data_IF_095198783894
#
_entry.id   IF_095198783894
#
_cell.length_a   1.000
_cell.length_b   1.000
_cell.length_c   1.000
_cell.angle_alpha   90.00
_cell.angle_beta   90.00
_cell.angle_gamma   90.00
#
_symmetry.space_group_name_H-M   'P 1'
#
loop_
_entity.id
_entity.type
_entity.pdbx_description
1 polymer ?
#
# COMPACT_ATOMS: atom_id res chain seq x y z
N UNK A 1 10.35 6.82 -7.52
CA UNK A 1 10.53 6.23 -6.47
C UNK A 1 9.20 5.14 -6.02
N UNK A 2 9.88 4.12 -5.16
CA UNK A 2 8.60 2.89 -4.96
C UNK A 2 9.30 2.22 -3.53
N UNK A 3 7.86 2.20 -2.68
CA UNK A 3 7.98 1.81 -1.77
C UNK A 3 7.17 -0.17 -1.41
N UNK A 4 7.59 -0.60 -0.65
CA UNK A 4 6.67 -1.81 -0.93
C UNK A 4 6.76 -2.60 0.29
N UNK A 5 5.47 -2.93 1.32
CA UNK A 5 5.67 -3.33 2.88
C UNK A 5 4.80 -5.13 2.88
N UNK A 6 5.40 -5.90 2.86
CA UNK A 6 4.97 -6.85 3.17
C UNK A 6 4.51 -7.84 4.57
N UNK A 7 3.24 -8.40 4.62
CA UNK A 7 2.87 -8.48 5.54
C UNK A 7 2.96 -9.93 6.46
N UNK A 8 3.56 -10.84 5.18
CA UNK A 8 3.58 -12.26 5.52
C UNK A 8 1.75 -12.85 6.25
N UNK A 9 2.34 -13.47 7.22
CA UNK A 9 1.48 -14.42 7.82
C UNK A 9 0.44 -13.25 8.77
N UNK A 10 0.72 -12.09 8.72
CA UNK A 10 -0.52 -11.12 9.38
C UNK A 10 -1.67 -10.18 8.46
N UNK A 11 -2.29 -10.03 9.13
CA UNK A 11 -3.75 -9.99 8.91
C UNK A 11 -4.33 -8.37 9.55
N UNK A 12 -3.57 -7.06 9.38
CA UNK A 12 -3.87 -6.27 9.67
C UNK A 12 -5.41 -5.28 8.70
N UNK A 13 -6.33 -5.01 9.56
CA UNK A 13 -7.26 -4.61 8.59
C UNK A 13 -7.11 -2.96 8.07
N UNK A 14 -6.14 -2.25 8.98
CA UNK A 14 -5.60 -0.93 8.71
C UNK A 14 -4.31 -1.10 9.04
N UNK A 15 -3.84 0.05 8.23
CA UNK A 15 -2.24 0.19 8.58
C UNK A 15 -1.96 2.13 8.13
N UNK A 16 -1.77 2.66 9.47
CA UNK A 16 -1.00 4.37 8.89
C UNK A 16 0.67 3.74 8.11
N UNK A 17 0.48 5.09 7.44
CA UNK A 17 1.81 4.86 6.29
C UNK A 17 2.39 6.62 7.11
N UNK A 18 3.64 6.57 6.47
CA UNK A 18 4.09 7.78 6.43
C UNK A 18 4.90 8.28 5.40
N UNK A 19 4.99 8.71 4.10
CA UNK A 19 5.53 8.82 3.08
C UNK A 19 5.87 10.26 2.69
N UNK A 20 6.54 10.78 1.65
CA UNK A 20 7.24 12.27 1.74
C UNK A 20 5.53 13.13 0.93
N UNK A 21 5.63 14.40 1.60
CA UNK A 21 3.87 15.46 1.65
C UNK A 21 4.86 15.55 0.56
N UNK A 22 5.44 16.13 0.22
CA UNK A 22 6.32 16.34 -1.39
C UNK A 22 5.81 16.01 -2.75
N UNK A 23 5.38 14.77 -2.30
CA UNK A 23 4.96 14.04 -3.49
C UNK A 23 4.18 13.17 -3.32
N UNK A 24 3.42 13.25 -4.65
CA UNK A 24 2.28 11.88 -4.53
C UNK A 24 2.69 10.38 -5.35
N UNK A 25 2.12 9.48 -4.78
CA UNK A 25 1.78 7.67 -4.94
C UNK A 25 0.78 7.19 -5.11
N UNK A 26 0.83 6.29 -6.15
CA UNK A 26 -0.56 5.79 -6.21
C UNK A 26 0.19 4.69 -5.17
N UNK A 27 -1.45 4.05 -4.83
CA UNK A 27 -1.53 3.48 -3.86
C UNK A 27 -2.20 1.78 -3.96
N UNK A 28 -1.16 0.59 -4.02
CA UNK A 28 -2.10 -0.95 -3.89
C UNK A 28 -1.86 -1.58 -3.28
N UNK A 29 -2.84 -2.29 -3.26
CA UNK A 29 -2.46 -3.77 -2.37
C UNK A 29 -2.42 -5.09 -3.16
N UNK A 30 -1.72 -5.83 -3.01
CA UNK A 30 -1.01 -6.86 -3.64
C UNK A 30 -1.34 -8.01 -3.01
N UNK A 31 -2.66 -9.02 -3.40
CA UNK A 31 -2.68 -10.27 -3.21
C UNK A 31 -1.83 -11.14 -3.44
N UNK A 32 -0.41 -12.08 -2.85
CA UNK A 32 0.51 -12.59 -2.97
C UNK A 32 -0.08 -13.87 -3.54
N UNK A 33 -1.07 -14.45 -2.79
CA UNK A 33 -1.28 -15.47 -3.00
C UNK A 33 -2.10 -16.01 -4.20
N UNK A 34 -3.57 -14.61 -4.28
CA UNK A 34 -3.98 -14.88 -5.64
C UNK A 34 -3.86 -14.10 -6.79
N UNK A 35 -2.75 -13.87 -6.70
CA UNK A 35 -1.44 -12.54 -7.57
C UNK A 35 -2.57 -11.31 -8.44
N UNK A 36 -2.88 -10.97 -7.49
CA UNK A 36 -3.76 -9.88 -7.58
C UNK A 36 -3.77 -8.51 -7.34
N UNK A 37 -3.90 -7.05 -7.81
CA UNK A 37 -3.41 -6.36 -7.70
C UNK A 37 -4.60 -5.45 -7.28
N UNK A 38 -5.11 -4.45 -6.26
CA UNK A 38 -6.23 -3.64 -6.09
C UNK A 38 -5.92 -2.28 -5.73
N UNK A 39 -6.39 -1.20 -6.83
CA UNK A 39 -5.78 0.25 -6.84
C UNK A 39 -6.94 0.71 -5.74
N UNK A 40 -5.54 1.69 -4.96
CA UNK A 40 -6.74 2.12 -3.21
C UNK A 40 -6.39 3.98 -3.33
N UNK A 41 -6.15 4.31 -4.66
CA UNK A 41 -6.23 5.79 -5.16
C UNK A 41 -4.35 6.40 -5.20
N UNK A 42 -4.59 7.96 -5.13
CA UNK A 42 -3.58 8.59 -4.69
C UNK A 42 -3.44 8.83 -3.16
N UNK A 43 -2.08 8.53 -2.78
CA UNK A 43 -1.45 9.39 -1.31
C UNK A 43 -0.47 10.12 -1.31
N UNK A 44 -0.09 10.99 -0.14
CA UNK A 44 0.98 11.08 0.29
C UNK A 44 1.05 11.92 1.80
N UNK A 45 1.66 12.27 2.35
CA UNK A 45 2.02 12.65 3.92
C UNK A 45 1.50 10.84 4.61
N UNK A 46 0.76 11.43 5.80
CA UNK A 46 0.91 10.62 6.53
C UNK A 46 -0.90 10.19 6.29
N UNK A 47 -1.53 9.18 6.33
CA UNK A 47 -2.31 8.59 5.83
C UNK A 47 -2.92 6.99 6.62
N UNK A 48 -4.33 6.69 6.40
CA UNK A 48 -4.37 4.87 6.78
C UNK A 48 -4.84 4.56 5.55
N UNK A 49 -4.47 3.55 5.48
CA UNK A 49 -5.02 2.85 3.88
C UNK A 49 -5.40 1.21 4.95
N UNK A 50 -6.86 1.56 4.38
CA UNK A 50 -7.28 -0.44 4.70
C UNK A 50 -7.36 -1.22 4.12
N UNK A 51 -7.13 -2.16 4.61
CA UNK A 51 -6.43 -3.60 4.23
C UNK A 51 -7.86 -4.97 4.38
N UNK A 52 -7.27 -5.45 4.13
CA UNK A 52 -8.58 -6.90 3.62
C UNK A 52 -8.11 -7.55 4.73
N UNK A 53 -7.67 -7.84 5.84
CA UNK A 53 -7.21 -8.42 6.35
C UNK A 53 -7.06 -10.24 6.28
N UNK A 54 -6.63 -10.15 4.99
CA UNK A 54 -5.84 -11.77 4.75
C UNK A 54 -4.24 -11.23 5.28
N UNK A 55 -3.95 -12.82 5.53
CA UNK A 55 -2.58 -12.76 5.29
C UNK A 55 -1.66 -12.41 3.68
N UNK A 56 -0.45 -12.63 3.66
CA UNK A 56 0.41 -12.54 2.07
C UNK A 56 -0.23 -11.52 1.61
N UNK A 57 -0.51 -10.25 2.47
CA UNK A 57 -0.51 -9.02 1.48
C UNK A 57 0.62 -7.97 1.13
N UNK A 58 0.64 -7.02 0.35
CA UNK A 58 1.58 -6.21 0.21
C UNK A 58 1.16 -5.06 -0.15
N UNK A 59 1.74 -3.62 0.60
CA UNK A 59 0.94 -2.19 0.10
C UNK A 59 2.16 -1.79 -0.44
N UNK A 60 2.23 -1.80 -1.92
CA UNK A 60 2.74 -1.01 -3.01
C UNK A 60 2.73 0.69 -3.28
N UNK A 61 3.74 1.59 -3.04
CA UNK A 61 3.22 2.96 -3.31
C UNK A 61 4.36 3.37 -4.33
N UNK A 62 3.78 3.84 -5.37
CA UNK A 62 4.40 3.82 -6.81
C UNK A 62 4.64 5.55 -6.89
N UNK A 63 5.60 6.76 -6.31
CA UNK A 63 5.67 7.73 -7.04
C UNK A 63 5.11 8.07 -8.14
N UNK A 64 4.40 9.20 -8.36
CA UNK A 64 3.58 9.55 -9.70
C UNK A 64 4.73 10.86 -10.17
N UNK A 65 5.63 10.26 -11.16
CA UNK A 65 6.19 11.54 -11.65
C UNK A 65 5.50 12.12 -13.11
N UNK A 66 5.12 13.64 -12.24
CA UNK A 66 4.49 14.81 -12.89
C UNK A 66 5.16 14.90 -14.45
#
# INVERSE_FOLDING_TARGET
MTYLYYYGANRPLEREFRLPESKKYRAQLIDTWNMSIEECGEVSGRFVLKMTGKPYMAARFIAIDE
#
